data_IF_345619163494
#
_entry.id   IF_345619163494
#
_cell.length_a   1.000
_cell.length_b   1.000
_cell.length_c   1.000
_cell.angle_alpha   90.00
_cell.angle_beta   90.00
_cell.angle_gamma   90.00
#
_symmetry.space_group_name_H-M   'P 1'
#
loop_
_entity.id
_entity.type
_entity.pdbx_description
1 polymer ?
#
# COMPACT_ATOMS: atom_id res chain seq x y z
N UNK A 1 2.58 -8.83 12.23
CA UNK A 1 1.66 -9.33 10.78
C UNK A 1 0.57 -8.49 11.09
N UNK A 2 0.00 -8.04 9.89
CA UNK A 2 -1.96 -8.09 10.18
C UNK A 2 -2.22 -8.55 8.98
N UNK A 3 -3.25 -9.69 9.39
CA UNK A 3 -4.23 -10.42 8.35
C UNK A 3 -5.37 -9.84 7.78
N UNK A 4 -5.34 -9.08 6.75
CA UNK A 4 -6.15 -8.62 5.77
C UNK A 4 -7.35 -9.54 5.58
N UNK A 5 -7.49 -11.30 5.76
CA UNK A 5 -8.42 -12.01 5.78
C UNK A 5 -9.34 -11.98 7.41
N UNK A 6 -9.10 -11.32 8.23
CA UNK A 6 -9.96 -10.97 9.10
C UNK A 6 -10.80 -9.97 8.90
N UNK A 7 -10.33 -8.59 8.04
CA UNK A 7 -11.03 -7.59 7.71
C UNK A 7 -11.95 -8.08 6.11
N UNK A 8 -11.70 -8.80 5.22
CA UNK A 8 -12.46 -9.11 4.04
C UNK A 8 -13.08 -10.27 4.46
N UNK A 9 -13.22 -11.47 5.56
CA UNK A 9 -14.56 -11.67 6.49
C UNK A 9 -15.44 -11.33 6.93
N UNK A 10 -14.90 -9.76 7.22
CA UNK A 10 -16.43 -8.92 7.89
C UNK A 10 -16.94 -8.19 7.29
N UNK A 11 -15.71 -7.71 5.74
CA UNK A 11 -16.43 -6.64 5.15
C UNK A 11 -16.24 -7.39 3.49
N UNK A 12 -17.17 -8.23 3.12
CA UNK A 12 -17.10 -8.99 1.75
C UNK A 12 -17.04 -8.18 0.50
N UNK A 13 -16.90 -6.80 0.38
CA UNK A 13 -16.63 -6.34 -0.45
C UNK A 13 -15.46 -5.53 -0.81
N UNK A 14 -14.33 -5.94 0.27
CA UNK A 14 -12.87 -6.10 0.36
C UNK A 14 -12.58 -7.22 -0.14
N UNK A 15 -11.83 -7.54 -0.91
CA UNK A 15 -10.76 -8.57 -1.19
C UNK A 15 -8.78 -8.21 -1.48
N UNK A 16 -8.53 -9.29 -1.66
CA UNK A 16 -7.31 -8.77 -2.27
C UNK A 16 -7.16 -8.02 -3.57
N UNK A 17 -8.45 -8.28 -4.73
CA UNK A 17 -8.06 -7.15 -5.82
C UNK A 17 -8.52 -5.56 -5.89
N UNK A 18 -8.64 -5.51 -4.45
CA UNK A 18 -9.26 -3.87 -4.13
C UNK A 18 -8.41 -3.39 -2.70
N UNK A 19 -7.77 -3.80 -1.61
CA UNK A 19 -7.06 -3.53 -0.69
C UNK A 19 -5.94 -3.48 -0.65
N UNK A 20 -5.40 -2.30 -0.54
CA UNK A 20 -3.71 -1.94 -0.10
C UNK A 20 -3.65 -2.11 1.44
N UNK A 21 -2.45 -2.37 2.01
CA UNK A 21 -1.94 -2.23 3.45
C UNK A 21 -0.33 -1.33 3.24
N UNK A 22 -0.91 0.20 3.33
CA UNK A 22 0.49 0.58 3.40
C UNK A 22 1.01 0.55 5.10
N UNK A 23 2.56 0.35 5.04
CA UNK A 23 3.58 0.36 6.45
C UNK A 23 4.76 0.57 6.23
N UNK A 24 5.38 0.87 6.82
CA UNK A 24 7.03 1.36 7.25
C UNK A 24 7.77 -0.20 7.40
N UNK A 25 7.30 -1.43 7.45
CA UNK A 25 7.32 -2.27 7.86
C UNK A 25 6.89 -3.69 7.17
N UNK A 26 7.93 -4.06 6.81
CA UNK A 26 7.39 -5.11 5.51
C UNK A 26 6.84 -6.67 6.15
N UNK A 27 7.28 -6.56 7.59
CA UNK A 27 6.44 -7.90 8.34
C UNK A 27 4.89 -7.04 8.83
N UNK A 28 4.40 -5.91 8.29
CA UNK A 28 2.79 -6.09 8.37
C UNK A 28 2.08 -6.81 7.36
N UNK A 29 2.63 -6.78 6.56
CA UNK A 29 2.09 -7.21 5.18
C UNK A 29 2.70 -8.56 4.44
N UNK A 30 3.76 -9.50 5.59
CA UNK A 30 4.32 -10.73 5.44
C UNK A 30 2.93 -11.79 4.81
N UNK A 31 2.05 -11.70 5.31
CA UNK A 31 0.70 -13.36 4.94
C UNK A 31 -0.04 -12.04 3.92
N UNK A 32 0.06 -11.07 3.41
CA UNK A 32 -0.44 -10.50 2.06
C UNK A 32 0.51 -9.76 1.56
N UNK A 33 1.19 -10.42 1.04
CA UNK A 33 2.64 -9.40 0.07
C UNK A 33 1.96 -8.83 -0.70
N UNK A 34 1.34 -9.25 -1.71
CA UNK A 34 0.91 -8.67 -2.99
C UNK A 34 -0.27 -7.45 -2.90
N UNK A 35 -0.61 -7.43 -1.54
CA UNK A 35 -1.63 -6.01 -1.13
C UNK A 35 -0.64 -5.17 -0.48
N UNK A 36 0.58 -5.27 -0.26
CA UNK A 36 1.50 -4.64 0.66
C UNK A 36 2.35 -3.52 0.17
N UNK A 37 2.50 -2.29 0.09
CA UNK A 37 3.06 -1.26 0.04
C UNK A 37 4.05 -0.68 1.00
N UNK A 38 5.29 -1.18 1.06
CA UNK A 38 6.40 -0.26 1.75
C UNK A 38 6.93 1.27 1.83
N UNK A 39 6.32 1.77 2.83
CA UNK A 39 6.61 3.06 2.76
C UNK A 39 7.66 3.71 3.49
N UNK A 40 8.50 4.89 3.45
CA UNK A 40 9.77 4.98 4.15
C UNK A 40 8.92 5.83 5.43
N UNK A 41 9.55 5.65 6.81
CA UNK A 41 8.86 6.10 7.94
C UNK A 41 9.33 7.68 7.75
N UNK A 42 8.46 8.46 8.32
CA UNK A 42 8.58 9.81 8.47
C UNK A 42 9.48 9.97 9.47
N UNK A 43 10.67 10.83 9.68
CA UNK A 43 11.41 11.59 10.11
C UNK A 43 11.57 13.16 10.44
N UNK A 44 11.31 13.20 11.91
CA UNK A 44 11.22 14.87 12.35
C UNK A 44 12.26 15.63 11.71
N UNK A 45 13.26 15.33 11.30
CA UNK A 45 14.40 15.95 10.74
C UNK A 45 13.90 16.42 8.99
N UNK A 46 13.40 15.58 8.26
CA UNK A 46 12.21 15.95 6.63
C UNK A 46 11.57 16.44 7.14
N UNK A 47 10.69 17.43 8.48
CA UNK A 47 9.65 18.33 8.37
C UNK A 47 9.95 19.29 6.75
N UNK A 48 8.98 19.42 6.50
CA UNK A 48 9.00 20.28 5.37
C UNK A 48 9.97 20.12 4.04
N UNK A 49 10.23 19.36 4.28
CA UNK A 49 10.73 18.14 2.68
C UNK A 49 10.69 16.95 2.55
N UNK A 50 9.88 16.26 3.34
CA UNK A 50 9.13 14.93 3.29
C UNK A 50 8.02 15.07 2.13
N UNK A 51 7.90 14.07 1.22
CA UNK A 51 6.98 14.05 0.06
C UNK A 51 6.41 12.71 -0.35
N UNK A 52 6.49 12.08 0.75
CA UNK A 52 5.92 10.34 0.77
C UNK A 52 4.57 10.20 0.53
N UNK A 53 3.88 10.94 1.23
CA UNK A 53 2.37 10.88 1.34
C UNK A 53 2.18 11.16 -0.28
N UNK A 54 2.18 12.38 -0.39
CA UNK A 54 2.56 13.14 -1.83
C UNK A 54 1.90 12.19 -2.89
N UNK A 55 3.23 11.26 -2.99
CA UNK A 55 3.85 10.31 -4.27
C UNK A 55 3.11 8.93 -4.10
N UNK A 56 2.94 8.65 -2.15
CA UNK A 56 1.55 8.05 -2.42
C UNK A 56 0.53 8.09 -2.93
N UNK A 57 -0.03 9.37 -2.52
CA UNK A 57 -1.48 9.68 -3.26
C UNK A 57 -1.60 9.57 -4.60
N UNK A 58 -0.01 10.27 -5.44
CA UNK A 58 -0.32 10.45 -6.82
C UNK A 58 -0.31 8.91 -6.87
N UNK A 59 0.64 8.04 -6.97
CA UNK A 59 0.28 6.58 -6.66
C UNK A 59 -0.92 5.67 -6.47
N UNK A 60 -1.54 5.15 -5.33
CA UNK A 60 -2.71 5.43 -5.50
C UNK A 60 -3.91 6.27 -6.16
N UNK A 61 -4.23 7.12 -6.49
CA UNK A 61 -4.57 7.70 -7.47
C UNK A 61 -4.54 7.12 -8.95
N UNK A 62 -3.25 6.42 -9.32
CA UNK A 62 -2.89 5.92 -10.57
C UNK A 62 -3.34 4.42 -10.66
N UNK A 63 -3.51 4.10 -9.55
CA UNK A 63 -3.96 2.45 -9.65
C UNK A 63 -5.25 2.22 -9.49
N UNK A 64 -5.95 2.93 -9.18
CA UNK A 64 -7.36 3.16 -8.31
C UNK A 64 -8.22 3.05 -9.67
N UNK A 65 -7.92 2.98 -11.07
CA UNK A 65 -8.05 2.51 -12.61
C UNK A 65 -8.32 1.14 -12.50
N UNK A 66 -7.48 0.87 -12.04
CA UNK A 66 -7.70 -1.29 -12.50
C UNK A 66 -8.72 -1.33 -11.25
N UNK A 67 -9.24 -2.65 -12.08
CA UNK A 67 -10.28 -3.63 -11.22
C UNK A 67 -9.04 -5.08 -10.26
N UNK A 68 -8.32 -5.07 -10.52
CA UNK A 68 -7.25 -6.41 -10.10
C UNK A 68 -5.98 -5.32 -9.27
N UNK A 69 -6.19 -4.74 -8.32
CA UNK A 69 -4.69 -4.26 -7.95
C UNK A 69 -3.58 -5.44 -7.72
N UNK A 70 -3.93 -7.01 -7.00
CA UNK A 70 -3.07 -7.88 -6.78
C UNK A 70 -2.43 -8.25 -8.01
N UNK A 71 -2.35 -7.59 -9.33
CA UNK A 71 -1.28 -8.35 -10.46
C UNK A 71 -0.44 -6.88 -10.42
N UNK A 72 -0.42 -5.76 -9.47
CA UNK A 72 0.54 -4.79 -9.96
C UNK A 72 1.24 -5.33 -9.34
N UNK A 73 2.56 -5.01 -9.21
CA UNK A 73 3.76 -4.54 -8.09
C UNK A 73 4.39 -3.47 -7.70
N UNK A 74 3.44 -3.66 -6.39
CA UNK A 74 3.50 -2.65 -5.43
C UNK A 74 5.41 -2.22 -5.00
N UNK A 75 6.23 -3.13 -5.65
CA UNK A 75 7.65 -3.03 -5.01
C UNK A 75 8.16 -1.96 -5.78
N UNK A 76 7.53 -1.29 -7.22
CA UNK A 76 8.30 -0.52 -7.84
C UNK A 76 7.06 0.32 -8.31
N UNK A 77 6.09 0.76 -7.10
CA UNK A 77 5.53 1.98 -7.06
C UNK A 77 6.49 3.53 -6.78
N UNK A 78 7.47 3.57 -6.47
CA UNK A 78 8.40 4.63 -6.41
C UNK A 78 8.81 5.29 -8.02
N UNK A 79 8.92 3.73 -9.06
CA UNK A 79 9.52 4.54 -10.45
C UNK A 79 8.09 4.73 -11.36
N UNK A 80 6.69 4.62 -10.96
CA UNK A 80 5.82 5.10 -11.49
C UNK A 80 5.38 6.71 -11.26
N UNK A 81 6.33 7.60 -10.34
CA UNK A 81 5.86 8.69 -10.49
C UNK A 81 7.29 9.82 -10.73
#
# INVERSE_FOLDING_TARGET
>A
VKPLQAIWNKFPQFNKTNTILCDDKKEAFHLNPENGILITRFLHKKYGQDDELLKLAAYLKSIAQYDDLSAIDHRVWRLEI
#
